data_IF_672031463421
#
_entry.id   IF_672031463421
#
_cell.length_a   1.000
_cell.length_b   1.000
_cell.length_c   1.000
_cell.angle_alpha   90.00
_cell.angle_beta   90.00
_cell.angle_gamma   90.00
#
_symmetry.space_group_name_H-M   'P 1'
#
loop_
_entity.id
_entity.type
_entity.pdbx_description
1 polymer ?
#
# COMPACT_ATOMS: atom_id res chain seq x y z
N UNK A 1 -12.04 18.97 57.91
CA UNK A 1 -12.83 17.83 57.19
C UNK A 1 -14.24 18.46 56.54
N UNK A 2 -15.29 19.13 56.59
CA UNK A 2 -16.01 19.52 55.80
C UNK A 2 -15.51 20.31 53.77
N UNK A 3 -14.07 21.04 54.28
CA UNK A 3 -13.66 22.10 53.30
C UNK A 3 -13.05 20.95 52.58
N UNK A 4 -12.41 19.89 52.78
CA UNK A 4 -11.40 19.08 52.21
C UNK A 4 -12.58 17.93 51.33
N UNK A 5 -13.07 17.54 52.07
CA UNK A 5 -14.42 16.86 51.28
C UNK A 5 -14.97 17.25 50.03
N UNK A 6 -15.45 18.78 50.37
CA UNK A 6 -16.03 19.16 49.09
C UNK A 6 -15.08 19.84 47.77
N UNK A 7 -13.75 19.92 48.44
CA UNK A 7 -12.95 20.25 47.24
C UNK A 7 -12.24 18.96 46.94
N UNK A 8 -12.55 17.53 47.18
CA UNK A 8 -12.37 16.43 46.69
C UNK A 8 -13.41 16.10 45.34
N UNK A 9 -14.65 16.30 46.15
CA UNK A 9 -16.06 16.13 45.01
C UNK A 9 -15.74 17.03 44.13
N UNK A 10 -15.27 18.11 44.02
CA UNK A 10 -15.39 18.96 43.09
C UNK A 10 -14.48 18.74 41.98
N UNK A 11 -13.41 18.65 42.62
CA UNK A 11 -12.01 17.79 41.52
C UNK A 11 -12.55 16.09 40.80
N UNK A 12 -13.74 15.22 41.56
CA UNK A 12 -13.85 14.15 41.18
C UNK A 12 -14.87 14.52 39.91
N UNK A 13 -16.06 15.31 40.13
CA UNK A 13 -17.10 16.05 39.14
C UNK A 13 -15.92 16.69 38.17
N UNK A 14 -14.81 17.23 37.95
CA UNK A 14 -14.44 18.19 36.61
C UNK A 14 -14.03 16.83 35.91
N UNK A 15 -13.12 15.56 36.67
CA UNK A 15 -12.76 14.66 36.33
C UNK A 15 -13.82 13.87 35.26
N UNK A 16 -15.00 13.56 35.83
CA UNK A 16 -16.02 12.84 35.46
C UNK A 16 -16.51 13.86 33.98
N UNK A 17 -16.52 15.03 34.34
CA UNK A 17 -17.21 16.27 33.52
C UNK A 17 -15.86 15.68 32.23
N UNK A 18 -14.60 15.89 32.61
CA UNK A 18 -13.43 15.85 31.31
C UNK A 18 -13.79 14.18 30.32
N UNK A 19 -13.57 12.94 31.54
CA UNK A 19 -13.75 12.14 31.04
C UNK A 19 -15.13 12.35 29.89
N UNK A 20 -16.55 12.02 30.27
CA UNK A 20 -17.77 12.04 29.40
C UNK A 20 -17.21 13.22 27.91
N UNK A 21 -17.07 13.98 28.51
CA UNK A 21 -16.29 14.99 26.96
C UNK A 21 -15.59 14.32 26.20
N UNK A 22 -14.87 13.49 26.45
CA UNK A 22 -13.66 13.08 25.41
C UNK A 22 -14.34 11.87 24.82
N UNK A 23 -14.94 11.04 25.71
CA UNK A 23 -15.36 9.88 25.27
C UNK A 23 -16.45 10.29 24.34
N UNK A 24 -17.25 11.53 24.41
CA UNK A 24 -18.41 11.78 23.37
C UNK A 24 -17.32 12.11 22.35
N UNK A 25 -16.09 12.80 22.33
CA UNK A 25 -15.22 13.08 20.68
C UNK A 25 -14.56 11.75 20.54
N UNK A 26 -14.22 10.72 20.90
CA UNK A 26 -13.69 9.53 20.57
C UNK A 26 -13.81 9.08 18.87
N UNK A 27 -13.03 9.55 18.25
CA UNK A 27 -12.83 9.15 16.72
C UNK A 27 -12.83 10.41 16.19
N UNK A 28 -12.82 11.85 17.00
CA UNK A 28 -12.71 13.13 16.21
C UNK A 28 -11.54 13.77 16.44
N UNK A 29 -11.52 14.67 15.04
CA UNK A 29 -9.90 15.49 15.33
C UNK A 29 -10.31 16.68 16.14
N UNK A 30 -8.96 16.93 16.41
CA UNK A 30 -8.71 17.68 17.34
C UNK A 30 -7.56 18.40 17.18
N UNK A 31 -7.36 19.26 17.43
CA UNK A 31 -5.93 20.24 16.95
C UNK A 31 -5.25 20.58 18.53
N UNK A 32 -4.15 20.43 18.73
CA UNK A 32 -3.98 20.18 20.37
C UNK A 32 -2.06 21.06 20.33
N UNK A 33 -1.78 22.59 21.02
CA UNK A 33 -0.28 22.42 21.05
C UNK A 33 0.70 21.35 21.52
N UNK A 34 1.43 21.11 20.90
CA UNK A 34 2.64 20.51 21.71
C UNK A 34 3.58 21.17 22.81
N UNK A 35 3.23 20.93 24.19
CA UNK A 35 3.51 21.44 25.28
C UNK A 35 5.22 20.55 26.06
N UNK A 36 5.36 19.09 25.84
CA UNK A 36 6.41 18.94 26.10
C UNK A 36 6.75 17.35 25.72
N UNK A 37 7.81 16.82 25.30
CA UNK A 37 8.14 15.82 24.47
C UNK A 37 9.00 14.77 25.43
N UNK A 38 8.49 13.89 25.53
CA UNK A 38 9.07 12.41 26.21
C UNK A 38 9.29 11.20 25.41
N UNK A 39 10.22 10.42 26.53
CA UNK A 39 11.03 9.31 25.17
C UNK A 39 9.83 8.39 24.61
N UNK A 40 8.48 8.57 25.22
CA UNK A 40 7.74 7.46 24.85
C UNK A 40 6.24 8.58 24.37
N UNK A 41 6.06 9.31 24.68
CA UNK A 41 4.91 10.26 24.75
C UNK A 41 5.12 11.47 24.38
N UNK A 42 4.23 12.12 24.00
CA UNK A 42 4.16 13.50 23.54
C UNK A 42 2.79 14.14 24.34
N UNK A 43 3.34 14.98 25.35
CA UNK A 43 2.29 15.74 25.97
C UNK A 43 1.54 17.09 25.34
N UNK A 44 0.26 16.81 25.17
CA UNK A 44 -0.18 18.29 24.25
C UNK A 44 -1.23 18.58 25.24
N UNK A 45 -1.42 20.15 24.59
CA UNK A 45 -2.67 20.98 25.53
C UNK A 45 -3.60 21.48 24.84
N UNK A 46 -4.73 21.00 24.99
CA UNK A 46 -5.99 21.70 24.07
C UNK A 46 -6.47 23.38 24.30
N UNK A 47 -6.90 23.81 23.43
CA UNK A 47 -7.51 25.54 23.71
C UNK A 47 -7.59 25.74 25.37
N UNK A 48 -8.61 24.66 26.06
CA UNK A 48 -9.28 24.94 26.92
C UNK A 48 -8.06 24.71 28.24
N UNK A 49 -6.75 24.17 28.20
CA UNK A 49 -5.49 23.63 29.06
C UNK A 49 -5.76 22.22 29.44
N UNK A 50 -6.25 21.24 28.61
CA UNK A 50 -6.57 20.10 28.95
C UNK A 50 -5.31 19.47 28.46
N UNK A 51 -4.23 18.50 29.46
CA UNK A 51 -3.57 17.54 29.06
C UNK A 51 -3.86 16.21 28.08
N UNK A 52 -3.28 16.17 26.75
CA UNK A 52 -3.38 15.40 25.75
C UNK A 52 -2.64 14.24 25.72
N UNK A 53 -2.53 13.09 25.25
CA UNK A 53 -0.73 11.89 25.28
C UNK A 53 -1.35 11.97 23.94
N UNK A 54 -0.08 12.00 23.17
CA UNK A 54 -0.36 11.30 21.62
C UNK A 54 1.11 10.36 22.03
N UNK A 55 1.08 9.09 22.58
CA UNK A 55 2.09 7.68 22.82
C UNK A 55 2.64 7.83 21.53
N UNK A 56 4.13 7.26 21.67
CA UNK A 56 4.96 7.03 20.17
C UNK A 56 4.62 6.04 19.49
N UNK A 57 3.69 4.86 19.47
CA UNK A 57 3.23 3.92 19.09
C UNK A 57 1.87 4.62 17.90
N UNK A 58 1.56 5.36 18.80
CA UNK A 58 0.57 6.16 18.03
C UNK A 58 0.99 7.68 17.16
N UNK A 59 2.18 7.69 17.01
CA UNK A 59 3.10 8.78 15.77
C UNK A 59 3.25 8.05 14.97
N UNK A 60 3.21 8.73 13.83
CA UNK A 60 3.57 8.84 12.22
C UNK A 60 5.43 8.03 12.51
N UNK A 61 5.70 7.58 11.75
CA UNK A 61 7.01 7.21 11.98
C UNK A 61 8.06 8.76 11.43
N UNK A 62 7.45 9.44 10.92
CA UNK A 62 8.00 10.60 10.39
C UNK A 62 7.65 11.86 10.87
N UNK A 63 7.07 11.55 11.64
CA UNK A 63 6.60 12.90 12.60
C UNK A 63 7.57 13.76 13.33
N UNK A 64 7.77 14.67 13.35
CA UNK A 64 8.83 15.39 13.78
C UNK A 64 8.65 16.98 14.36
N UNK A 65 7.79 16.95 15.90
CA UNK A 65 7.30 17.96 16.63
C UNK A 65 8.29 18.63 17.34
N UNK A 66 8.07 19.59 17.73
CA UNK A 66 9.09 20.66 18.38
C UNK A 66 7.78 21.25 19.75
N UNK A 67 8.47 21.95 20.80
CA UNK A 67 7.67 22.45 21.46
C UNK A 67 6.78 23.90 20.72
N UNK A 68 5.63 23.39 20.99
CA UNK A 68 4.77 25.11 20.49
C UNK A 68 4.44 24.67 19.06
N UNK A 69 4.18 23.38 18.49
CA UNK A 69 3.76 22.88 17.15
C UNK A 69 2.39 22.64 17.14
N UNK A 70 1.27 23.55 16.66
CA UNK A 70 -0.12 22.15 16.21
C UNK A 70 -0.03 20.98 15.70
N UNK A 71 -0.60 20.39 16.53
CA UNK A 71 -0.90 18.84 16.12
C UNK A 71 -2.10 18.46 15.65
N UNK A 72 -2.38 17.84 14.78
CA UNK A 72 -3.81 17.53 14.65
C UNK A 72 -3.56 15.92 14.65
N UNK A 73 -4.66 15.27 15.66
CA UNK A 73 -5.04 13.44 15.91
C UNK A 73 -6.44 13.40 16.42
N UNK A 74 -6.77 12.11 15.89
CA UNK A 74 -8.22 11.81 16.66
C UNK A 74 -8.11 11.52 18.13
N UNK A 75 -8.93 11.51 19.16
CA UNK A 75 -9.04 11.26 20.39
C UNK A 75 -9.21 10.17 19.94
N UNK A 76 -8.26 9.14 20.57
CA UNK A 76 -8.50 7.40 20.22
C UNK A 76 -9.12 7.02 20.93
N UNK A 77 -8.98 6.88 22.19
CA UNK A 77 -9.86 6.58 23.34
C UNK A 77 -9.54 7.03 25.24
N UNK A 78 -10.03 7.23 26.25
CA UNK A 78 -10.11 7.90 26.93
C UNK A 78 -9.79 6.81 27.98
N UNK A 79 -8.56 6.75 29.06
CA UNK A 79 -8.65 5.48 30.05
C UNK A 79 -8.53 6.16 31.08
N UNK A 80 -8.98 5.70 32.08
CA UNK A 80 -8.95 6.49 33.52
C UNK A 80 -8.49 5.68 34.16
N UNK A 81 -6.82 6.32 34.53
CA UNK A 81 -5.96 5.67 35.42
C UNK A 81 -5.55 6.33 36.77
N UNK A 82 -5.56 5.88 37.85
CA UNK A 82 -5.15 5.98 39.16
C UNK A 82 -6.45 7.21 39.50
N UNK A 83 -7.85 6.86 38.96
CA UNK A 83 -8.94 8.11 38.60
C UNK A 83 -8.49 9.36 38.43
N UNK A 84 -8.07 9.69 37.65
CA UNK A 84 -7.48 10.44 36.51
C UNK A 84 -7.91 10.02 35.09
N UNK A 85 -8.60 11.01 34.05
CA UNK A 85 -8.90 10.79 32.62
C UNK A 85 -7.60 10.46 32.33
N UNK A 86 -7.29 9.90 30.96
CA UNK A 86 -6.08 10.21 30.49
C UNK A 86 -6.63 10.17 29.02
N UNK A 87 -7.14 11.26 28.12
CA UNK A 87 -6.89 11.11 26.87
C UNK A 87 -5.78 11.10 26.00
N UNK A 88 -6.04 9.66 25.03
CA UNK A 88 -4.98 9.40 24.21
C UNK A 88 -5.37 9.82 23.05
N UNK A 89 -4.35 10.45 22.50
CA UNK A 89 -4.28 10.98 21.06
C UNK A 89 -3.81 9.70 19.78
N UNK A 90 -4.33 9.73 18.54
CA UNK A 90 -3.54 8.76 17.32
C UNK A 90 -3.58 9.72 16.27
N UNK A 91 -2.77 9.38 15.50
CA UNK A 91 -2.00 9.81 13.88
C UNK A 91 -2.04 8.57 13.17
N UNK A 92 -2.01 7.26 13.80
CA UNK A 92 -1.91 6.24 13.01
C UNK A 92 -3.11 4.96 12.82
N UNK A 93 -4.49 5.66 13.61
CA UNK A 93 -5.33 5.08 13.28
C UNK A 93 -6.17 5.48 11.69
N UNK A 94 -6.54 4.29 11.54
CA UNK A 94 -7.69 4.68 9.97
C UNK A 94 -8.56 5.58 10.33
N UNK A 95 -9.30 5.74 11.21
CA UNK A 95 -10.32 6.85 11.24
C UNK A 95 -9.78 8.36 11.25
N UNK A 96 -8.46 8.53 11.92
CA UNK A 96 -8.09 9.60 11.24
C UNK A 96 -8.27 10.06 10.01
N UNK A 97 -7.26 9.34 8.68
CA UNK A 97 -7.27 9.86 7.44
C UNK A 97 -8.60 9.84 7.39
N UNK A 98 -9.83 9.00 7.56
CA UNK A 98 -11.48 9.44 7.13
C UNK A 98 -12.17 10.61 7.82
N UNK A 99 -11.83 11.07 9.40
CA UNK A 99 -11.97 12.27 9.16
C UNK A 99 -11.24 13.62 8.25
N UNK A 100 -10.12 13.14 8.05
CA UNK A 100 -9.46 14.09 7.08
C UNK A 100 -10.08 14.17 5.80
N UNK A 101 -10.33 13.15 5.06
CA UNK A 101 -10.97 12.81 4.12
C UNK A 101 -12.40 14.14 4.37
N UNK A 102 -13.17 13.80 5.55
CA UNK A 102 -14.58 14.27 5.41
C UNK A 102 -13.90 16.00 5.81
N UNK A 103 -12.90 16.83 6.40
CA UNK A 103 -12.55 18.03 6.57
C UNK A 103 -11.92 18.34 4.71
N UNK A 104 -11.76 17.89 3.75
CA UNK A 104 -10.89 18.14 2.70
C UNK A 104 -12.10 17.57 1.47
N UNK A 105 -13.17 17.10 1.74
CA UNK A 105 -14.32 17.13 0.70
C UNK A 105 -15.48 17.05 1.06
N UNK A 106 -15.72 17.92 0.65
CA UNK A 106 -17.46 18.16 0.73
C UNK A 106 -18.25 17.08 0.76
N UNK A 107 -18.36 16.39 -0.63
CA UNK A 107 -19.01 15.50 -1.20
C UNK A 107 -19.29 13.90 -0.17
N UNK A 108 -17.85 14.14 0.77
CA UNK A 108 -17.62 13.13 2.04
C UNK A 108 -18.02 13.59 2.90
N UNK A 109 -18.24 14.69 3.61
CA UNK A 109 -19.17 15.42 4.59
C UNK A 109 -20.30 15.39 4.32
N UNK A 110 -20.86 15.71 3.18
CA UNK A 110 -22.60 15.80 3.30
C UNK A 110 -23.44 14.41 2.96
N UNK A 111 -21.92 13.07 2.68
CA UNK A 111 -22.66 11.66 3.06
C UNK A 111 -22.99 11.99 1.77
N UNK A 112 -22.50 12.52 0.48
CA UNK A 112 -22.87 11.83 -1.00
C UNK A 112 -21.49 10.92 -1.27
N UNK A 113 -20.58 11.02 -0.85
CA UNK A 113 -19.95 9.93 -0.80
C UNK A 113 -19.34 9.47 0.56
N UNK A 114 -19.27 7.95 0.39
CA UNK A 114 -19.14 7.25 1.64
C UNK A 114 -17.63 6.64 1.59
N UNK A 115 -17.01 6.82 2.81
CA UNK A 115 -15.45 5.77 2.91
C UNK A 115 -16.27 4.86 3.40
N UNK A 116 -16.22 3.38 2.56
CA UNK A 116 -16.17 2.08 2.60
C UNK A 116 -15.67 1.12 4.09
N UNK A 117 -14.12 1.33 3.57
CA UNK A 117 -13.09 1.18 4.12
C UNK A 117 -11.95 1.83 4.10
N UNK A 118 -10.95 1.65 5.19
CA UNK A 118 -9.62 2.51 4.80
C UNK A 118 -9.11 1.16 5.43
N UNK A 119 -7.46 1.10 4.65
CA UNK A 119 -6.52 0.49 5.44
C UNK A 119 -5.16 1.05 5.31
N UNK A 120 -4.38 1.13 6.36
CA UNK A 120 -3.13 1.70 5.88
C UNK A 120 -2.23 1.29 6.70
N UNK A 121 -0.65 1.41 6.47
CA UNK A 121 0.33 1.38 6.77
C UNK A 121 1.02 2.78 7.10
N UNK A 122 0.71 3.46 8.37
CA UNK A 122 0.87 4.76 8.64
C UNK A 122 2.32 5.21 8.08
N UNK A 123 2.14 6.26 7.70
CA UNK A 123 3.23 7.24 7.15
C UNK A 123 4.33 6.77 5.81
N UNK A 124 3.88 5.47 5.02
CA UNK A 124 4.16 4.79 3.50
C UNK A 124 3.25 4.64 3.05
N UNK A 125 2.17 4.23 2.76
CA UNK A 125 0.69 3.66 2.23
C UNK A 125 -0.47 3.76 3.24
N UNK A 126 -1.53 4.25 2.26
CA UNK A 126 -3.24 3.85 2.65
C UNK A 126 -3.90 3.46 1.24
N UNK A 127 -4.48 2.64 1.80
CA UNK A 127 -5.83 2.41 0.99
C UNK A 127 -7.18 3.09 1.01
N UNK A 128 -7.97 3.27 0.24
CA UNK A 128 -9.23 4.10 0.83
C UNK A 128 -10.46 3.64 -0.32
N UNK A 129 -11.12 2.97 0.16
CA UNK A 129 -12.42 2.71 -0.73
C UNK A 129 -13.57 3.85 -0.44
N UNK A 130 -14.05 4.24 -1.00
CA UNK A 130 -15.35 5.03 -1.08
C UNK A 130 -16.18 4.84 -2.45
N UNK A 131 -17.67 4.99 -2.04
CA UNK A 131 -18.34 4.75 -3.16
C UNK A 131 -19.61 5.88 -3.28
N UNK A 132 -20.39 6.29 -4.47
CA UNK A 132 -21.20 6.77 -4.15
C UNK A 132 -22.72 5.92 -4.77
N UNK A 133 -23.79 6.72 -4.31
CA UNK A 133 -24.74 5.95 -4.70
C UNK A 133 -25.53 7.30 -5.45
N UNK A 134 -25.27 8.11 -6.08
CA UNK A 134 -25.32 9.01 -6.99
C UNK A 134 -24.21 8.84 -8.57
N UNK A 135 -25.12 8.17 -9.39
CA UNK A 135 -24.15 7.59 -11.00
C UNK A 135 -23.70 9.20 -11.24
N UNK A 136 -24.33 10.42 -11.30
CA UNK A 136 -23.14 11.49 -11.51
C UNK A 136 -22.45 11.99 -11.04
N UNK A 137 -22.09 11.24 -9.59
CA UNK A 137 -20.24 11.73 -8.93
C UNK A 137 -19.61 10.96 -9.42
N UNK A 138 -18.57 11.09 -9.74
CA UNK A 138 -17.47 10.23 -9.61
C UNK A 138 -16.48 10.35 -8.03
N UNK A 139 -16.79 9.03 -7.38
CA UNK A 139 -16.04 9.18 -6.02
C UNK A 139 -14.91 9.53 -5.43
N UNK A 140 -13.89 8.82 -6.74
CA UNK A 140 -13.27 9.15 -6.59
C UNK A 140 -12.10 10.53 -7.11
N UNK A 141 -12.91 10.67 -8.12
CA UNK A 141 -12.62 12.08 -8.86
C UNK A 141 -12.39 13.42 -7.75
N UNK A 142 -13.57 13.75 -6.93
CA UNK A 142 -13.94 13.87 -6.00
C UNK A 142 -12.97 14.31 -4.87
N UNK A 143 -12.60 12.98 -4.10
CA UNK A 143 -11.85 12.77 -3.09
C UNK A 143 -10.42 13.40 -3.58
N UNK A 144 -9.81 13.12 -5.01
CA UNK A 144 -8.46 13.42 -5.08
C UNK A 144 -8.45 14.80 -5.44
N UNK A 145 -9.76 15.50 -6.38
CA UNK A 145 -9.47 16.93 -6.54
C UNK A 145 -9.04 17.22 -7.83
N UNK A 146 -8.93 18.99 -8.09
CA UNK A 146 -8.34 19.22 -9.31
C UNK A 146 -7.40 19.15 -9.02
N UNK A 147 -6.39 18.15 -10.14
CA UNK A 147 -4.75 18.39 -10.00
C UNK A 147 -4.32 17.74 -8.92
N UNK A 148 -5.37 17.16 -8.20
CA UNK A 148 -5.20 16.35 -6.52
C UNK A 148 -5.22 17.25 -5.29
N UNK A 149 -5.48 18.34 -5.80
CA UNK A 149 -5.69 19.90 -4.59
C UNK A 149 -6.12 19.24 -3.29
N UNK A 150 -6.83 18.34 -3.37
CA UNK A 150 -7.90 18.00 -1.92
C UNK A 150 -6.71 16.81 -1.19
N UNK A 151 -6.63 15.50 -1.92
CA UNK A 151 -5.30 14.62 -1.57
C UNK A 151 -4.36 15.22 -1.25
N UNK A 152 -3.94 15.92 -1.81
CA UNK A 152 -2.15 16.26 -1.15
C UNK A 152 -2.45 17.31 -0.11
N UNK A 153 -3.44 17.59 -0.26
CA UNK A 153 -3.88 18.33 1.71
C UNK A 153 -3.17 17.36 2.41
N UNK A 154 -4.50 16.11 2.49
CA UNK A 154 -4.28 14.96 3.01
C UNK A 154 -2.90 14.65 3.51
N UNK A 155 -2.29 14.23 2.40
CA UNK A 155 -0.99 13.62 2.05
C UNK A 155 0.11 14.27 3.06
N UNK A 156 0.32 15.50 2.70
CA UNK A 156 1.12 16.37 3.49
C UNK A 156 0.55 16.56 5.04
N UNK A 157 -0.63 16.35 5.62
CA UNK A 157 -0.51 15.89 6.56
C UNK A 157 -0.52 14.93 7.45
N UNK A 158 -0.49 13.64 6.54
CA UNK A 158 0.17 12.02 6.67
C UNK A 158 2.05 11.99 6.67
N UNK A 159 2.33 13.08 6.37
CA UNK A 159 4.26 13.45 5.96
C UNK A 159 4.27 12.42 5.17
N UNK A 160 3.58 12.56 3.92
CA UNK A 160 3.26 12.20 2.74
C UNK A 160 3.48 10.76 2.62
N UNK A 161 2.27 10.40 3.08
CA UNK A 161 1.73 8.53 3.04
C UNK A 161 1.41 8.67 1.91
N UNK A 162 1.42 8.10 0.86
CA UNK A 162 0.80 7.96 -0.56
C UNK A 162 -0.38 6.97 -0.06
N UNK A 163 -1.27 7.34 -1.36
CA UNK A 163 -2.72 7.57 -0.55
C UNK A 163 -3.30 6.96 -1.89
N UNK A 164 -4.29 5.92 -2.21
CA UNK A 164 -4.49 5.23 -3.14
C UNK A 164 -6.27 5.26 -2.92
N UNK A 165 -6.65 6.42 -3.72
CA UNK A 165 -8.34 6.14 -3.88
C UNK A 165 -9.02 4.86 -4.53
N UNK A 166 -9.95 4.14 -4.09
CA UNK A 166 -10.31 3.21 -4.98
C UNK A 166 -11.94 2.81 -5.16
N UNK A 167 -12.63 3.26 -6.08
CA UNK A 167 -13.78 2.94 -6.23
C UNK A 167 -14.45 1.55 -6.12
N UNK A 168 -15.35 1.83 -4.81
CA UNK A 168 -15.79 0.37 -4.40
C UNK A 168 -16.59 -0.20 -5.71
N UNK A 169 -17.01 -1.78 -5.19
CA UNK A 169 -17.82 -2.28 -6.18
C UNK A 169 -17.69 -3.70 -5.51
N UNK A 170 -19.21 -4.35 -5.57
CA UNK A 170 -19.65 -5.66 -4.84
C UNK A 170 -18.95 -6.43 -5.87
N UNK A 171 -18.89 -6.53 -7.05
CA UNK A 171 -17.95 -7.57 -8.03
C UNK A 171 -16.25 -7.40 -7.60
N UNK A 172 -16.06 -8.79 -6.68
CA UNK A 172 -15.09 -9.06 -6.17
C UNK A 172 -13.51 -9.17 -7.24
N UNK A 173 -13.76 -9.64 -8.30
CA UNK A 173 -12.95 -9.75 -9.47
C UNK A 173 -12.77 -8.04 -9.84
N UNK A 174 -13.49 -6.95 -10.09
CA UNK A 174 -12.80 -5.88 -10.42
C UNK A 174 -12.70 -4.97 -9.08
N UNK A 175 -13.08 -5.45 -8.08
CA UNK A 175 -12.01 -4.51 -6.44
C UNK A 175 -11.12 -5.31 -6.75
N UNK A 176 -10.74 -6.44 -6.82
CA UNK A 176 -9.46 -6.96 -6.37
C UNK A 176 -8.25 -6.00 -7.59
N UNK A 177 -8.88 -5.98 -8.56
CA UNK A 177 -8.13 -5.60 -10.15
C UNK A 177 -8.12 -4.09 -9.31
N UNK A 178 -8.81 -3.23 -9.31
CA UNK A 178 -8.73 -1.95 -8.61
C UNK A 178 -7.85 -1.77 -7.62
N UNK A 179 -7.78 -2.86 -6.47
CA UNK A 179 -7.05 -2.38 -4.94
C UNK A 179 -5.66 -2.60 -5.51
N UNK A 180 -5.35 -3.77 -6.42
CA UNK A 180 -3.59 -4.01 -7.10
C UNK A 180 -3.28 -2.63 -7.66
N UNK A 181 -3.95 -1.75 -8.06
CA UNK A 181 -3.58 -0.74 -8.80
C UNK A 181 -2.05 0.36 -8.36
N UNK A 182 -1.25 0.66 -9.31
CA UNK A 182 -1.61 0.91 -10.55
C UNK A 182 -1.07 -0.57 -11.32
N UNK A 183 -0.63 -1.82 -10.61
CA UNK A 183 -0.77 -2.67 -11.61
C UNK A 183 -1.82 -3.76 -12.04
N UNK A 184 -1.86 -4.40 -13.44
CA UNK A 184 -2.65 -4.35 -14.65
C UNK A 184 -2.70 -5.94 -14.48
N UNK A 185 -3.85 -6.45 -13.68
CA UNK A 185 -4.11 -7.82 -13.49
C UNK A 185 -4.35 -8.51 -14.82
N UNK A 186 -3.99 -9.41 -15.25
CA UNK A 186 -4.43 -9.91 -16.38
C UNK A 186 -5.64 -11.43 -16.14
N UNK A 187 -5.59 -11.82 -15.53
CA UNK A 187 -6.21 -12.88 -14.58
C UNK A 187 -6.51 -12.90 -13.53
N UNK A 188 -7.56 -13.13 -12.81
CA UNK A 188 -7.22 -13.96 -11.63
C UNK A 188 -8.52 -15.40 -11.28
N UNK A 189 -8.07 -15.92 -9.87
CA UNK A 189 -9.13 -16.82 -9.66
C UNK A 189 -9.39 -17.02 -8.30
N UNK A 190 -11.07 -17.25 -7.90
CA UNK A 190 -11.49 -17.04 -6.40
C UNK A 190 -11.36 -17.97 -6.03
N UNK A 191 -11.08 -18.11 -4.48
CA UNK A 191 -11.39 -19.55 -4.15
C UNK A 191 -11.91 -19.01 -2.71
N UNK A 192 -13.33 -18.99 -2.58
CA UNK A 192 -13.99 -18.48 -1.17
C UNK A 192 -14.01 -19.31 -0.22
N UNK A 193 -13.54 -20.39 -0.36
CA UNK A 193 -13.71 -21.36 0.78
C UNK A 193 -12.38 -20.70 1.81
N UNK A 194 -11.51 -21.42 0.77
CA UNK A 194 -10.16 -20.76 1.58
C UNK A 194 -9.58 -19.21 2.08
N UNK A 195 -10.74 -18.57 1.70
CA UNK A 195 -10.56 -16.83 1.35
C UNK A 195 -9.22 -16.50 0.60
N UNK A 196 -8.25 -16.82 -0.39
CA UNK A 196 -7.37 -16.75 -0.89
C UNK A 196 -7.76 -16.41 -2.53
N UNK A 197 -7.45 -15.56 -3.33
CA UNK A 197 -7.04 -14.81 -4.72
C UNK A 197 -5.73 -14.89 -5.11
N UNK A 198 -6.02 -16.20 -5.84
CA UNK A 198 -4.40 -16.00 -7.00
C UNK A 198 -4.41 -15.40 -8.30
N UNK A 199 -3.46 -14.16 -8.37
CA UNK A 199 -3.43 -13.00 -9.35
C UNK A 199 -2.75 -13.67 -10.24
N UNK A 200 -2.80 -13.58 -11.84
CA UNK A 200 -1.97 -13.74 -12.40
C UNK A 200 -1.99 -12.44 -13.35
N UNK A 201 -0.47 -11.75 -13.52
CA UNK A 201 0.46 -10.71 -13.99
C UNK A 201 1.32 -10.75 -15.16
N UNK A 202 1.08 -10.12 -16.13
CA UNK A 202 2.60 -10.09 -16.72
C UNK A 202 4.06 -9.69 -16.33
N UNK A 203 5.06 -10.34 -16.23
CA UNK A 203 6.41 -10.01 -15.85
C UNK A 203 6.79 -8.98 -15.05
N UNK A 204 6.20 -7.66 -15.81
CA UNK A 204 6.51 -6.50 -15.53
C UNK A 204 5.61 -5.55 -14.46
N UNK A 205 4.42 -6.31 -14.47
CA UNK A 205 3.36 -5.60 -13.47
C UNK A 205 3.32 -6.34 -12.32
N UNK A 206 4.67 -7.72 -12.03
CA UNK A 206 4.47 -8.20 -10.44
C UNK A 206 5.11 -7.00 -9.46
N UNK A 207 6.50 -6.70 -10.25
CA UNK A 207 6.63 -5.76 -9.28
C UNK A 207 5.62 -4.15 -8.58
N UNK A 208 5.16 -4.12 -9.25
CA UNK A 208 4.04 -3.15 -8.92
C UNK A 208 3.01 -3.06 -8.40
N UNK A 209 2.73 -4.56 -8.22
CA UNK A 209 1.61 -5.38 -7.42
C UNK A 209 1.86 -5.36 -5.96
N UNK A 210 3.23 -5.89 -6.03
CA UNK A 210 3.91 -6.40 -5.08
C UNK A 210 3.99 -4.79 -4.14
N UNK A 211 4.46 -3.57 -4.99
CA UNK A 211 4.80 -2.49 -4.35
C UNK A 211 5.75 -2.69 -3.74
N UNK A 212 6.82 -1.22 -3.42
CA UNK A 212 7.84 -1.42 -2.23
C UNK A 212 7.33 -1.76 -1.03
N UNK A 213 8.38 -2.75 -0.18
CA UNK A 213 8.13 -3.41 0.77
C UNK A 213 6.96 -4.17 1.02
N UNK A 214 6.17 -5.00 -0.05
CA UNK A 214 5.12 -5.31 -0.46
C UNK A 214 3.85 -4.31 0.29
N UNK A 215 3.79 -3.81 0.75
CA UNK A 215 2.66 -2.48 0.92
C UNK A 215 1.60 -2.44 0.34
N UNK A 216 1.99 -2.49 -1.39
CA UNK A 216 0.79 -2.62 -2.18
C UNK A 216 -0.66 -3.85 -1.65
N UNK A 217 0.20 -4.74 -2.06
CA UNK A 217 -0.52 -5.94 -2.33
C UNK A 217 -0.77 -6.44 -0.88
N UNK A 218 -0.35 -6.21 0.61
CA UNK A 218 -0.54 -6.10 2.17
C UNK A 218 -1.58 -5.47 2.20
N UNK A 219 -1.47 -3.99 1.90
CA UNK A 219 -3.15 -3.37 1.87
C UNK A 219 -4.17 -3.79 0.73
N UNK A 220 -3.55 -4.14 -0.31
CA UNK A 220 -4.85 -5.05 -1.14
C UNK A 220 -5.84 -5.91 -0.27
N UNK A 221 -4.91 -7.20 0.04
CA UNK A 221 -5.24 -8.34 0.79
C UNK A 221 -6.31 -7.68 2.02
N UNK A 222 -6.07 -6.72 2.57
CA UNK A 222 -6.67 -6.40 3.90
C UNK A 222 -7.99 -5.50 3.79
N UNK A 223 -7.56 -4.72 2.75
CA UNK A 223 -8.96 -3.93 1.50
C UNK A 223 -9.77 -4.87 1.34
N UNK A 224 -9.63 -5.70 0.43
CA UNK A 224 -10.25 -6.92 -0.03
C UNK A 224 -10.58 -8.05 0.89
N UNK A 225 -10.16 -8.48 2.12
CA UNK A 225 -10.24 -9.66 2.76
C UNK A 225 -10.31 -10.90 2.44
N UNK A 226 -9.59 -10.58 1.49
CA UNK A 226 -8.62 -11.94 1.47
C UNK A 226 -7.58 -12.15 1.04
N UNK A 227 -6.65 -13.08 1.27
CA UNK A 227 -4.96 -13.47 0.82
C UNK A 227 -5.07 -13.42 -0.78
N UNK A 228 -3.80 -12.55 -0.72
CA UNK A 228 -3.41 -12.17 -2.18
C UNK A 228 -2.35 -12.90 -2.76
N UNK A 229 -2.43 -14.35 -3.73
CA UNK A 229 -1.38 -14.27 -4.46
C UNK A 229 -0.95 -14.22 -5.40
N UNK A 230 0.30 -13.56 -5.79
CA UNK A 230 0.30 -13.12 -7.06
C UNK A 230 1.79 -14.17 -7.87
N UNK A 231 1.21 -14.38 -8.82
CA UNK A 231 1.54 -15.25 -10.01
C UNK A 231 1.91 -14.14 -11.04
N UNK A 232 3.06 -15.00 -11.91
CA UNK A 232 3.69 -14.55 -13.58
C UNK A 232 2.37 -15.13 -13.96
N UNK A 233 1.99 -14.36 -14.99
CA UNK A 233 1.34 -15.08 -16.25
C UNK A 233 2.53 -15.75 -17.36
N UNK A 234 2.77 -17.01 -17.13
CA UNK A 234 3.35 -17.84 -17.86
C UNK A 234 2.62 -17.22 -19.15
N UNK A 235 3.83 -16.61 -20.22
CA UNK A 235 3.58 -16.28 -21.60
C UNK A 235 3.58 -17.69 -22.65
N UNK A 236 2.27 -17.89 -23.36
CA UNK A 236 1.79 -19.24 -23.59
C UNK A 236 2.69 -18.75 -25.19
N UNK A 237 3.47 -18.04 -25.36
CA UNK A 237 4.45 -17.33 -26.60
C UNK A 237 5.65 -17.46 -25.62
N UNK A 238 6.28 -17.76 -24.67
CA UNK A 238 7.63 -18.15 -24.36
C UNK A 238 7.38 -20.06 -24.75
N UNK A 239 7.66 -19.98 -26.41
CA UNK A 239 8.60 -21.57 -26.33
C UNK A 239 9.12 -21.45 -25.74
N UNK A 240 9.10 -22.99 -24.91
CA UNK A 240 9.93 -23.48 -23.81
C UNK A 240 11.39 -23.45 -24.93
N UNK A 241 12.54 -22.63 -24.11
CA UNK A 241 13.90 -22.18 -24.31
C UNK A 241 14.45 -23.62 -24.22
N UNK A 242 14.79 -23.77 -25.43
CA UNK A 242 15.27 -25.47 -25.80
C UNK A 242 16.80 -25.54 -25.12
N UNK A 243 17.12 -26.13 -24.27
CA UNK A 243 18.75 -26.15 -23.40
C UNK A 243 19.43 -27.33 -24.95
N UNK A 244 20.63 -25.98 -25.27
CA UNK A 244 21.41 -26.69 -26.25
C UNK A 244 21.95 -27.77 -26.70
N UNK A 245 21.93 -28.43 -24.46
CA UNK A 245 21.81 -29.79 -25.34
C UNK A 245 21.16 -31.04 -25.63
N UNK A 246 19.75 -30.51 -26.13
CA UNK A 246 18.30 -31.37 -26.67
C UNK A 246 18.92 -31.46 -27.89
N UNK A 247 20.13 -30.88 -29.02
CA UNK A 247 20.66 -30.74 -30.02
C UNK A 247 21.49 -31.23 -30.52
N UNK A 248 21.88 -32.36 -29.61
CA UNK A 248 23.28 -33.14 -29.79
C UNK A 248 23.20 -34.07 -30.60
N UNK A 249 21.73 -34.46 -31.24
CA UNK A 249 22.10 -35.16 -32.09
C UNK A 249 22.06 -34.66 -33.66
N UNK A 250 21.80 -33.25 -33.43
CA UNK A 250 22.15 -32.42 -34.78
C UNK A 250 23.15 -31.37 -34.70
N UNK A 251 23.65 -30.75 -33.54
CA UNK A 251 24.68 -29.85 -33.29
C UNK A 251 26.07 -31.12 -32.62
N UNK A 252 27.58 -30.95 -33.01
CA UNK A 252 28.65 -31.79 -32.72
C UNK A 252 28.77 -30.99 -30.93
N UNK A 253 28.90 -31.76 -30.26
CA UNK A 253 29.17 -31.77 -28.68
C UNK A 253 30.18 -30.37 -28.27
N UNK A 254 30.92 -30.29 -29.14
CA UNK A 254 32.04 -29.51 -29.20
C UNK A 254 31.85 -28.01 -29.31
N UNK A 255 30.99 -28.05 -29.82
CA UNK A 255 30.22 -26.83 -30.79
C UNK A 255 29.20 -25.99 -29.50
N UNK A 256 28.38 -27.07 -28.97
CA UNK A 256 27.43 -26.64 -27.67
C UNK A 256 28.40 -26.27 -26.46
N UNK A 257 29.59 -27.18 -26.19
CA UNK A 257 30.45 -26.43 -25.57
C UNK A 257 31.05 -25.33 -25.90
N UNK A 258 31.64 -24.97 -27.13
CA UNK A 258 31.85 -23.30 -27.10
C UNK A 258 30.86 -22.59 -26.69
N UNK A 259 29.60 -22.73 -27.68
CA UNK A 259 28.54 -21.89 -27.15
C UNK A 259 28.16 -21.80 -25.51
N UNK A 260 28.06 -22.90 -24.49
CA UNK A 260 28.18 -22.75 -23.53
C UNK A 260 29.20 -21.73 -22.48
N UNK A 261 30.44 -21.81 -22.63
CA UNK A 261 31.69 -21.36 -22.40
C UNK A 261 31.22 -19.26 -22.82
N UNK A 262 30.75 -19.33 -23.47
CA UNK A 262 30.79 -17.66 -23.32
C UNK A 262 29.05 -17.39 -22.98
N UNK A 263 28.28 -18.56 -22.25
CA UNK A 263 27.16 -17.79 -21.26
C UNK A 263 26.00 -18.35 -22.03
N UNK A 264 25.93 -18.64 -23.81
CA UNK A 264 24.80 -19.48 -24.32
C UNK A 264 24.29 -20.68 -23.87
N UNK A 265 23.81 -20.86 -22.94
CA UNK A 265 22.97 -22.25 -22.47
C UNK A 265 21.94 -22.98 -23.60
N UNK A 266 20.78 -21.74 -24.21
CA UNK A 266 19.87 -22.16 -24.61
C UNK A 266 19.71 -21.61 -26.07
N UNK A 267 18.96 -21.97 -26.99
CA UNK A 267 18.40 -21.97 -28.34
C UNK A 267 17.75 -20.30 -28.22
N UNK A 268 17.24 -20.19 -27.75
CA UNK A 268 16.82 -18.16 -27.60
C UNK A 268 18.19 -17.48 -27.61
N UNK A 269 18.65 -18.12 -26.35
CA UNK A 269 20.01 -17.24 -25.94
C UNK A 269 20.95 -16.92 -27.02
N UNK A 270 21.11 -17.97 -27.99
CA UNK A 270 21.76 -18.12 -29.23
C UNK A 270 21.19 -17.33 -30.29
N UNK A 271 20.30 -17.75 -30.40
CA UNK A 271 19.08 -16.49 -31.73
C UNK A 271 19.09 -15.41 -31.59
N UNK A 272 18.99 -14.97 -29.92
CA UNK A 272 18.87 -13.30 -29.93
C UNK A 272 20.36 -12.51 -30.35
N UNK A 273 21.17 -12.95 -30.10
CA UNK A 273 22.30 -12.82 -30.53
C UNK A 273 22.36 -12.63 -32.47
N UNK A 274 23.41 -11.26 -32.98
CA UNK A 274 23.52 -11.23 -34.01
C UNK A 274 24.36 -12.27 -34.44
N UNK A 275 24.64 -12.55 -35.77
CA UNK A 275 26.07 -13.64 -36.63
C UNK A 275 27.53 -13.32 -35.88
N UNK A 276 27.05 -11.44 -36.80
CA UNK A 276 28.94 -10.59 -36.09
C UNK A 276 29.20 -10.86 -34.26
N UNK A 277 27.92 -10.83 -33.71
CA UNK A 277 28.00 -10.98 -31.89
C UNK A 277 28.93 -12.65 -31.69
N UNK A 278 28.12 -13.57 -32.52
CA UNK A 278 28.40 -14.99 -31.91
C UNK A 278 30.15 -15.24 -33.01
N UNK A 279 30.18 -14.52 -33.42
CA UNK A 279 31.91 -14.90 -34.53
C UNK A 279 33.25 -14.10 -33.46
N UNK A 280 32.14 -12.86 -32.92
CA UNK A 280 33.31 -12.22 -31.82
C UNK A 280 33.62 -12.74 -30.73
N UNK A 281 32.22 -13.87 -29.94
CA UNK A 281 32.82 -14.15 -28.74
C UNK A 281 32.93 -16.02 -28.96
N UNK A 282 32.53 -16.63 -30.07
CA UNK A 282 33.21 -17.87 -30.24
C UNK A 282 34.37 -18.04 -31.17
N UNK A 283 34.71 -19.17 -31.06
CA UNK A 283 36.26 -19.51 -31.75
C UNK A 283 35.36 -19.93 -33.50
N UNK A 284 34.36 -19.97 -33.47
CA UNK A 284 33.12 -21.04 -34.55
C UNK A 284 33.37 -20.20 -35.67
N UNK A 285 33.23 -21.25 -37.09
CA UNK A 285 34.13 -20.03 -38.52
C UNK A 285 31.93 -20.05 -38.69
N UNK A 286 31.81 -19.40 -39.82
CA UNK A 286 30.93 -18.47 -40.03
C UNK A 286 29.49 -19.45 -40.77
N UNK A 287 30.12 -20.21 -41.25
CA UNK A 287 29.25 -21.63 -41.55
C UNK A 287 29.01 -22.34 -40.84
N UNK A 288 29.79 -22.49 -39.84
CA UNK A 288 29.21 -23.39 -38.59
C UNK A 288 28.04 -22.42 -37.86
N UNK A 289 28.42 -21.10 -37.82
CA UNK A 289 27.44 -20.50 -37.32
C UNK A 289 25.76 -20.53 -37.97
N UNK A 290 25.93 -20.39 -39.32
CA UNK A 290 25.01 -20.11 -40.23
C UNK A 290 24.00 -21.49 -39.99
N UNK A 291 24.71 -22.87 -39.86
CA UNK A 291 24.63 -23.84 -39.89
C UNK A 291 23.59 -24.44 -38.18
N UNK A 292 23.75 -23.75 -37.29
CA UNK A 292 23.46 -23.59 -35.86
C UNK A 292 22.12 -22.60 -36.26
N UNK A 293 22.06 -21.31 -36.72
CA UNK A 293 21.07 -20.72 -36.90
C UNK A 293 19.58 -21.76 -37.47
N UNK A 294 20.27 -21.99 -38.68
CA UNK A 294 19.31 -22.83 -39.16
C UNK A 294 18.56 -23.97 -38.54
N UNK A 295 19.54 -24.71 -37.86
CA UNK A 295 18.79 -25.90 -36.72
C UNK A 295 17.78 -25.78 -35.78
N UNK A 296 18.46 -24.01 -35.40
CA UNK A 296 17.59 -23.51 -34.04
C UNK A 296 16.55 -22.75 -34.29
N UNK A 297 16.22 -22.70 -35.54
CA UNK A 297 15.06 -21.98 -36.25
C UNK A 297 13.89 -23.05 -36.63
N UNK A 298 14.76 -23.91 -37.00
CA UNK A 298 13.83 -25.09 -37.46
C UNK A 298 12.69 -25.46 -36.18
N UNK A 299 13.15 -25.44 -34.95
CA UNK A 299 12.26 -26.06 -33.80
C UNK A 299 11.41 -24.69 -33.52
N UNK A 300 11.83 -23.95 -33.73
CA UNK A 300 10.88 -22.52 -33.59
C UNK A 300 9.55 -22.78 -34.53
N UNK A 301 10.43 -22.36 -35.37
CA UNK A 301 8.94 -22.26 -36.58
C UNK A 301 8.04 -23.57 -37.16
N UNK A 302 7.21 -24.33 -36.20
CA UNK A 302 6.54 -25.01 -36.18
C UNK A 302 5.59 -24.71 -35.04
#
# INVERSE_FOLDING_TARGET
MARQTLIQRIKDLEKDILFSKYEEQVGEIISAEVYQILGREILLIDSEGNELILPKGEQISKDRFRKGDSVKSIVHRVDMINGNPKVILSRTSPVFLERLFENEVPEVYDGLITIVKVVREPGERAKVAVESYDDRIDPVGACVGMKGSRIHAVVRELQNENIDVINFTENLDLYVSRALSPAKVSSLSINKESKRISVFLKPDQVSLAIGKGGFNIKLASRLVGYEIDVFRELNDHEEEDVDLNEFSDEIDQWIIDELKKTGLDTAKSVLVLSKEDLIRRTELEEVTIDEIFRILRTEFDQ
#
